data_IF_025463923279
#
_entry.id   IF_025463923279
#
_cell.length_a   1.000
_cell.length_b   1.000
_cell.length_c   1.000
_cell.angle_alpha   90.00
_cell.angle_beta   90.00
_cell.angle_gamma   90.00
#
_symmetry.space_group_name_H-M   'P 1'
#
loop_
_entity.id
_entity.type
_entity.pdbx_description
1 polymer ?
#
# COMPACT_ATOMS: atom_id res chain seq x y z
N UNK A 1 18.41 -0.20 23.61
CA UNK A 1 18.86 0.00 22.31
C UNK A 1 18.53 1.40 21.78
N UNK A 2 19.14 2.47 21.49
CA UNK A 2 18.31 3.38 21.09
C UNK A 2 18.07 3.28 19.54
N UNK A 3 16.55 2.69 18.90
CA UNK A 3 16.19 2.24 17.78
C UNK A 3 15.75 3.30 17.08
N UNK A 4 16.19 4.67 17.17
CA UNK A 4 15.58 5.95 16.37
C UNK A 4 15.72 5.70 15.01
N UNK A 5 17.06 5.69 14.82
CA UNK A 5 17.63 5.80 13.86
C UNK A 5 16.64 4.58 12.61
N UNK A 6 16.51 3.43 12.89
CA UNK A 6 16.26 1.88 12.81
C UNK A 6 14.55 2.58 12.10
N UNK A 7 13.79 3.38 12.86
CA UNK A 7 12.03 3.51 12.79
C UNK A 7 12.26 4.74 12.25
N UNK A 8 13.41 5.71 11.69
CA UNK A 8 13.52 6.99 10.86
C UNK A 8 13.47 6.61 9.53
N UNK A 9 14.35 5.54 9.22
CA UNK A 9 14.57 4.81 8.08
C UNK A 9 13.08 4.06 7.77
N UNK A 10 13.08 3.36 8.27
CA UNK A 10 11.34 2.56 8.00
C UNK A 10 10.88 3.61 7.62
N UNK A 11 10.19 4.51 8.20
CA UNK A 11 9.40 5.82 7.88
C UNK A 11 10.05 6.15 6.77
N UNK A 12 11.39 6.55 6.43
CA UNK A 12 11.76 7.27 5.08
C UNK A 12 11.46 5.72 3.82
N UNK A 13 12.00 4.65 3.93
CA UNK A 13 11.27 3.94 3.06
C UNK A 13 9.95 3.70 2.70
N UNK A 14 8.90 3.73 4.14
CA UNK A 14 7.58 3.42 3.46
C UNK A 14 6.88 4.59 2.75
N UNK A 15 7.60 6.14 3.13
CA UNK A 15 6.98 7.49 2.53
C UNK A 15 7.41 7.73 0.99
N UNK A 16 8.81 8.06 1.02
CA UNK A 16 10.13 8.26 -0.04
C UNK A 16 10.08 7.47 -1.16
N UNK A 17 10.42 6.51 -0.97
CA UNK A 17 10.41 5.42 -2.10
C UNK A 17 11.90 5.23 -2.30
N UNK A 18 12.81 6.33 -2.39
CA UNK A 18 14.55 6.54 -2.44
C UNK A 18 15.00 5.86 -3.73
N UNK A 19 14.83 4.64 -3.79
CA UNK A 19 15.80 3.84 -5.10
C UNK A 19 14.29 3.80 -6.45
N UNK A 20 13.55 3.81 -6.08
CA UNK A 20 12.17 4.22 -7.09
C UNK A 20 11.37 5.26 -6.37
N UNK A 21 10.55 5.95 -7.34
CA UNK A 21 8.98 6.61 -7.28
C UNK A 21 8.30 6.49 -6.06
N UNK A 22 8.08 7.32 -5.14
CA UNK A 22 6.37 7.12 -4.47
C UNK A 22 5.50 7.33 -5.17
N UNK A 23 4.27 6.94 -4.17
CA UNK A 23 2.72 6.51 -4.81
C UNK A 23 2.32 7.94 -5.27
N UNK A 24 2.69 9.36 -4.40
CA UNK A 24 2.32 10.13 -4.70
C UNK A 24 2.68 10.50 -6.43
N UNK A 25 4.08 10.44 -6.56
CA UNK A 25 4.81 10.50 -8.09
C UNK A 25 3.94 9.62 -8.71
N UNK A 26 3.80 8.24 -8.43
CA UNK A 26 3.19 7.06 -9.61
C UNK A 26 1.73 7.83 -9.52
N UNK A 27 1.02 8.31 -9.25
CA UNK A 27 -0.38 8.72 -9.42
C UNK A 27 -0.42 10.31 -10.24
N UNK A 28 0.17 11.00 -9.92
CA UNK A 28 0.14 12.53 -10.37
C UNK A 28 0.08 12.13 -11.89
N UNK A 29 -0.89 13.40 -12.29
CA UNK A 29 -1.16 13.53 -13.84
C UNK A 29 -2.17 12.49 -14.05
N UNK A 30 -2.19 11.31 -13.73
CA UNK A 30 -2.93 10.50 -14.24
C UNK A 30 -4.46 11.32 -14.68
N UNK A 31 -5.18 11.06 -16.08
CA UNK A 31 -6.57 10.95 -16.29
C UNK A 31 -7.34 10.16 -15.89
N UNK A 32 -8.72 10.95 -15.30
CA UNK A 32 -9.58 10.18 -15.41
C UNK A 32 -9.66 8.95 -16.16
N UNK A 33 -9.63 9.33 -17.32
CA UNK A 33 -10.46 8.30 -18.43
C UNK A 33 -9.31 7.21 -18.55
N UNK A 34 -8.27 7.27 -17.62
CA UNK A 34 -7.59 5.86 -17.98
C UNK A 34 -6.95 5.24 -16.75
N UNK A 35 -7.41 5.65 -15.75
CA UNK A 35 -7.64 4.77 -14.14
C UNK A 35 -7.96 3.84 -14.28
N UNK A 36 -8.70 3.56 -14.97
CA UNK A 36 -9.30 1.87 -15.06
C UNK A 36 -9.18 1.28 -16.27
N UNK A 37 -8.59 1.57 -17.38
CA UNK A 37 -8.03 0.86 -18.90
C UNK A 37 -6.97 0.11 -18.47
N UNK A 38 -6.92 -1.11 -18.68
CA UNK A 38 -6.46 -1.90 -18.86
C UNK A 38 -5.39 -1.89 -20.01
N UNK A 39 -4.09 -2.12 -20.20
CA UNK A 39 -3.36 -1.72 -21.18
C UNK A 39 -3.26 -3.37 -22.39
N UNK A 40 -3.81 -4.32 -21.45
CA UNK A 40 -3.42 -5.41 -22.36
C UNK A 40 -4.15 -6.22 -21.64
N UNK A 41 -4.48 -7.92 -22.45
CA UNK A 41 -5.36 -8.82 -21.08
C UNK A 41 -4.35 -9.61 -20.58
N UNK A 42 -4.61 -9.60 -19.27
CA UNK A 42 -4.05 -9.61 -18.14
C UNK A 42 -3.00 -9.23 -17.31
N UNK A 43 -3.23 -7.45 -17.29
CA UNK A 43 -2.55 -6.28 -16.90
C UNK A 43 -4.03 -5.78 -16.33
N UNK A 44 -3.40 -5.74 -14.87
CA UNK A 44 -4.46 -4.48 -14.39
C UNK A 44 -3.85 -2.88 -14.50
N UNK A 45 -5.65 -2.69 -14.58
CA UNK A 45 -5.61 -0.81 -14.63
C UNK A 45 -5.06 -0.56 -13.34
N UNK A 46 -4.14 0.77 -13.47
CA UNK A 46 -4.17 1.23 -12.32
C UNK A 46 -5.24 1.87 -11.09
N UNK A 47 -5.80 1.71 -11.09
CA UNK A 47 -7.54 1.73 -9.98
C UNK A 47 -6.98 0.13 -9.75
N UNK A 48 -7.15 -0.70 -10.26
CA UNK A 48 -6.87 -2.10 -9.67
C UNK A 48 -5.70 -2.41 -8.63
N UNK A 49 -4.65 -1.96 -9.34
CA UNK A 49 -3.64 -2.31 -8.82
C UNK A 49 -3.55 -1.20 -7.12
N UNK A 50 -4.06 0.11 -7.15
CA UNK A 50 -3.87 0.93 -6.55
C UNK A 50 -5.00 0.75 -5.10
N UNK A 51 -6.56 0.03 -5.65
CA UNK A 51 -7.52 -0.40 -4.40
C UNK A 51 -6.59 -2.31 -4.08
N UNK A 52 -6.04 -2.60 -4.82
CA UNK A 52 -5.51 -3.95 -4.04
C UNK A 52 -4.29 -3.18 -3.00
N UNK A 53 -3.24 -2.48 -3.27
CA UNK A 53 -2.59 -1.90 -2.69
C UNK A 53 -3.39 -1.74 -0.68
N UNK A 54 -4.69 -0.84 -0.94
CA UNK A 54 -5.18 -0.06 -0.15
C UNK A 54 -6.00 -1.08 0.57
N UNK A 55 -6.66 -2.39 0.25
CA UNK A 55 -7.13 -3.45 0.65
C UNK A 55 -6.15 -4.24 1.48
N UNK A 56 -4.73 -4.60 0.95
CA UNK A 56 -3.97 -5.35 0.97
C UNK A 56 -3.32 -4.56 2.52
N UNK A 57 -2.92 -3.50 2.40
CA UNK A 57 -2.48 -2.02 3.56
C UNK A 57 -3.74 -2.16 4.79
N UNK A 58 -4.46 -1.96 4.12
CA UNK A 58 -5.69 -2.11 5.72
C UNK A 58 -5.89 -3.67 6.17
N UNK A 59 -5.94 -4.81 5.22
CA UNK A 59 -6.02 -5.89 6.03
C UNK A 59 -4.55 -5.74 6.92
N UNK A 60 -3.41 -5.35 6.61
CA UNK A 60 -1.97 -5.88 7.49
C UNK A 60 -2.09 -4.84 8.30
N UNK A 61 -2.25 -3.69 8.57
CA UNK A 61 -2.39 -2.34 9.49
C UNK A 61 -3.34 -3.35 10.43
N UNK A 62 -4.53 -3.23 10.22
CA UNK A 62 -6.09 -4.15 11.06
C UNK A 62 -5.62 -5.62 11.69
N UNK A 63 -5.20 -6.31 10.77
CA UNK A 63 -4.35 -7.36 11.67
C UNK A 63 -3.35 -7.40 12.32
N UNK A 64 -2.78 -6.35 12.40
CA UNK A 64 -1.41 -5.72 13.42
C UNK A 64 -2.25 -5.28 14.74
N UNK A 65 -3.28 -4.43 14.91
CA UNK A 65 -3.16 -3.67 15.72
C UNK A 65 -4.96 -4.36 16.13
N UNK A 66 -5.64 -4.98 15.98
CA UNK A 66 -7.06 -5.64 16.08
C UNK A 66 -7.36 -7.06 16.08
N UNK A 67 -7.19 -7.78 17.30
CA UNK A 67 -7.31 -9.24 17.21
C UNK A 67 -8.64 -9.45 17.07
N UNK A 68 -9.82 -8.98 17.10
CA UNK A 68 -10.81 -9.36 16.34
C UNK A 68 -10.98 -9.20 14.97
N UNK A 69 -9.83 -8.33 14.23
CA UNK A 69 -9.48 -8.60 12.88
C UNK A 69 -10.20 -9.98 12.17
N UNK A 70 -10.91 -9.63 10.76
CA UNK A 70 -11.34 -10.98 10.18
C UNK A 70 -10.68 -10.55 8.83
N UNK A 71 -9.71 -11.21 8.02
CA UNK A 71 -8.60 -10.66 6.33
C UNK A 71 -9.98 -11.10 5.88
N UNK A 72 -9.95 -10.29 4.56
CA UNK A 72 -10.76 -10.71 3.70
C UNK A 72 -10.22 -12.08 3.57
N UNK A 73 -11.14 -12.78 2.46
CA UNK A 73 -11.18 -13.91 1.48
C UNK A 73 -10.29 -14.15 0.41
N UNK A 74 -8.88 -14.73 0.28
CA UNK A 74 -8.29 -14.21 -0.85
C UNK A 74 -8.50 -15.39 -1.87
N UNK A 75 -7.85 -15.12 -3.23
CA UNK A 75 -7.77 -14.14 -3.25
C UNK A 75 -8.79 -12.45 -3.60
N UNK A 76 -10.31 -13.07 -3.83
CA UNK A 76 -11.23 -12.31 -4.21
C UNK A 76 -11.64 -10.81 -2.99
N UNK A 77 -10.87 -11.03 -2.03
CA UNK A 77 -11.42 -9.78 -0.70
C UNK A 77 -10.15 -8.91 -1.44
N UNK A 78 -8.84 -9.24 -1.78
CA UNK A 78 -8.28 -8.21 -2.08
C UNK A 78 -8.02 -7.47 -3.77
N UNK A 79 -9.11 -7.42 -4.21
CA UNK A 79 -9.04 -6.12 -5.40
C UNK A 79 -10.79 -5.85 -5.51
N UNK A 80 -10.64 -5.14 -6.51
CA UNK A 80 -11.68 -4.25 -6.94
C UNK A 80 -13.03 -5.08 -7.73
N UNK A 81 -13.87 -5.05 -7.48
CA UNK A 81 -15.07 -5.48 -8.52
C UNK A 81 -15.26 -5.40 -10.12
N UNK A 82 -14.54 -4.14 -10.03
CA UNK A 82 -14.16 -3.84 -11.45
C UNK A 82 -13.57 -2.95 -11.78
N UNK A 83 -12.76 -2.96 -13.03
CA UNK A 83 -11.37 -2.17 -13.36
C UNK A 83 -11.32 -0.89 -13.17
N UNK A 84 -12.12 -0.36 -13.14
CA UNK A 84 -12.62 1.34 -13.63
C UNK A 84 -13.59 2.03 -12.53
N UNK A 85 -13.09 3.01 -11.52
CA UNK A 85 -13.37 3.42 -10.75
C UNK A 85 -14.02 4.47 -11.22
N UNK A 86 -15.39 5.16 -10.01
CA UNK A 86 -16.09 6.49 -10.13
C UNK A 86 -15.22 7.68 -9.44
N UNK A 87 -15.09 8.90 -10.11
CA UNK A 87 -14.20 9.57 -9.02
C UNK A 87 -14.36 9.70 -7.61
N UNK A 88 -15.26 9.45 -6.98
CA UNK A 88 -15.46 9.50 -5.68
C UNK A 88 -14.45 7.77 -5.41
N UNK A 89 -14.63 6.84 -5.68
CA UNK A 89 -14.08 5.49 -5.23
C UNK A 89 -12.46 6.00 -5.31
N UNK A 90 -12.44 6.31 -6.71
CA UNK A 90 -10.82 6.62 -7.07
C UNK A 90 -10.42 7.76 -5.76
N UNK A 91 -10.85 8.67 -5.32
CA UNK A 91 -10.65 9.53 -3.92
C UNK A 91 -10.62 8.83 -2.66
N UNK A 92 -11.94 8.15 -2.63
CA UNK A 92 -11.81 7.51 -1.36
C UNK A 92 -10.87 6.48 -1.00
N UNK A 93 -9.93 5.66 -2.53
CA UNK A 93 -9.05 4.65 -2.66
C UNK A 93 -7.77 5.55 -2.21
N UNK A 94 -7.49 6.47 -2.95
CA UNK A 94 -6.09 7.90 -2.73
C UNK A 94 -5.86 7.87 -1.28
N UNK A 95 -7.15 8.48 -0.27
CA UNK A 95 -7.29 8.78 0.71
C UNK A 95 -7.14 7.52 2.14
N UNK A 96 -7.65 6.51 1.49
CA UNK A 96 -7.38 5.36 2.25
C UNK A 96 -6.02 4.70 2.78
N UNK A 97 -5.42 4.94 1.04
CA UNK A 97 -4.06 4.54 1.44
C UNK A 97 -3.00 5.44 2.29
N UNK A 98 -3.27 6.70 1.74
CA UNK A 98 -2.67 7.62 2.97
C UNK A 98 -2.92 7.48 3.95
N UNK A 99 -3.88 7.12 4.39
CA UNK A 99 -4.33 7.41 6.16
C UNK A 99 -4.07 6.48 6.56
N UNK A 100 -3.99 4.75 6.01
CA UNK A 100 -3.25 3.88 6.62
C UNK A 100 -1.93 3.56 6.93
N UNK A 101 -1.22 4.54 5.82
CA UNK A 101 0.28 4.24 5.65
C UNK A 101 0.57 5.22 6.92
N UNK A 102 -0.32 6.28 7.09
CA UNK A 102 0.16 7.44 8.10
C UNK A 102 -0.10 6.73 9.15
N UNK A 103 -1.09 5.63 9.48
CA UNK A 103 -1.18 4.83 10.67
C UNK A 103 0.05 3.81 10.76
N UNK A 104 0.58 3.48 9.88
CA UNK A 104 1.28 2.15 9.65
C UNK A 104 2.92 2.99 10.39
N UNK A 105 3.08 4.29 9.80
CA UNK A 105 4.25 4.82 9.93
C UNK A 105 4.25 5.97 11.97
N UNK A 106 2.97 6.04 11.96
CA UNK A 106 2.89 6.21 14.01
C UNK A 106 2.65 5.10 14.57
N UNK A 107 2.81 3.77 14.29
CA UNK A 107 3.22 2.85 15.00
C UNK A 107 4.57 2.54 14.88
N UNK A 108 5.19 2.83 13.83
CA UNK A 108 6.69 2.88 13.92
C UNK A 108 7.36 3.83 14.84
N UNK A 109 6.53 4.63 14.84
CA UNK A 109 7.30 5.72 15.16
C UNK A 109 7.19 5.98 17.60
N UNK A 110 6.17 5.24 17.61
CA UNK A 110 5.32 5.08 18.41
C UNK A 110 6.64 4.08 19.70
N UNK A 111 7.77 4.97 20.64
CA UNK A 111 8.82 3.91 21.04
C UNK A 111 8.21 3.52 22.10
N UNK A 112 7.00 3.09 22.79
CA UNK A 112 6.61 2.00 23.69
C UNK A 112 6.50 1.06 22.76
N UNK A 113 6.73 0.97 21.33
CA UNK A 113 6.18 -0.41 20.88
C UNK A 113 7.11 -1.06 20.64
N UNK A 114 7.87 -2.05 21.34
CA UNK A 114 8.62 -2.86 20.77
C UNK A 114 8.61 -3.44 19.44
N UNK A 115 8.89 -3.17 18.13
CA UNK A 115 9.03 -3.65 16.98
C UNK A 115 9.57 -5.24 16.52
N UNK A 116 10.60 -5.50 17.36
CA UNK A 116 10.80 -7.23 17.36
C UNK A 116 10.09 -8.13 17.96
N UNK A 117 9.18 -7.48 18.68
CA UNK A 117 8.24 -8.10 19.84
C UNK A 117 7.28 -8.75 18.52
N UNK A 118 6.70 -10.00 19.17
CA UNK A 118 5.69 -10.73 18.25
C UNK A 118 4.11 -9.75 19.04
N UNK A 119 3.30 -9.67 17.67
CA UNK A 119 2.28 -9.03 17.97
C UNK A 119 1.29 -10.69 18.80
N UNK A 120 0.83 -10.05 19.75
CA UNK A 120 0.27 -11.19 20.93
C UNK A 120 -1.00 -12.17 19.95
N UNK A 121 -1.62 -11.83 19.06
CA UNK A 121 -2.32 -12.66 18.23
C UNK A 121 -2.07 -13.14 16.79
N UNK A 122 -0.82 -12.42 16.83
CA UNK A 122 -0.23 -12.76 15.18
C UNK A 122 0.40 -13.92 14.66
N UNK A 123 0.32 -14.79 15.26
CA UNK A 123 0.78 -16.55 14.71
C UNK A 123 2.34 -16.39 15.39
N UNK A 124 3.10 -15.71 15.89
CA UNK A 124 4.34 -15.65 15.97
C UNK A 124 5.04 -14.31 14.85
N UNK A 125 4.41 -13.95 14.03
CA UNK A 125 4.49 -12.12 12.94
C UNK A 125 4.89 -11.24 14.32
N UNK A 126 5.89 -10.65 13.78
CA UNK A 126 6.41 -9.21 14.88
C UNK A 126 5.47 -8.07 13.78
N UNK A 127 5.61 -6.96 14.54
CA UNK A 127 5.26 -5.59 14.15
C UNK A 127 6.15 -5.42 13.04
N UNK A 128 7.85 -5.40 13.15
CA UNK A 128 8.46 -5.24 12.18
C UNK A 128 7.97 -5.90 10.98
N UNK A 129 8.06 -7.09 10.87
CA UNK A 129 7.90 -8.11 10.00
C UNK A 129 6.40 -7.42 9.26
N UNK A 130 5.25 -6.93 9.46
CA UNK A 130 4.45 -6.18 8.96
C UNK A 130 4.18 -5.13 8.40
N UNK A 131 5.44 -4.56 8.89
CA UNK A 131 6.20 -3.17 8.35
C UNK A 131 6.39 -3.27 6.97
N UNK A 132 7.48 -4.32 7.12
CA UNK A 132 8.52 -4.72 6.31
C UNK A 132 7.25 -4.80 5.01
N UNK A 133 6.10 -5.98 5.33
CA UNK A 133 5.26 -6.03 4.66
C UNK A 133 4.94 -5.43 3.13
N UNK A 134 4.26 -4.42 3.79
CA UNK A 134 3.97 -2.92 3.58
C UNK A 134 4.50 -2.19 2.76
N UNK A 135 5.95 -2.10 3.16
CA UNK A 135 6.86 -1.60 2.41
C UNK A 135 7.12 -2.05 1.03
N UNK A 136 6.97 -3.29 1.18
CA UNK A 136 7.61 -4.50 -0.16
C UNK A 136 6.39 -4.30 -1.05
N UNK A 137 5.27 -5.13 -0.42
CA UNK A 137 4.20 -4.89 -1.01
C UNK A 137 3.76 -3.60 -1.64
N UNK A 138 3.60 -2.85 -1.27
CA UNK A 138 3.17 -1.53 -1.72
C UNK A 138 4.60 -1.13 -2.99
N UNK A 139 5.68 -1.46 -2.89
CA UNK A 139 6.55 -1.12 -3.98
C UNK A 139 6.35 -1.98 -5.32
N UNK A 140 6.16 -3.57 -5.00
CA UNK A 140 5.91 -4.19 -5.73
C UNK A 140 4.51 -3.63 -6.81
N UNK A 141 3.52 -3.60 -6.29
CA UNK A 141 2.36 -2.97 -6.79
C UNK A 141 2.60 -1.45 -7.53
N UNK A 142 3.42 -0.80 -6.93
CA UNK A 142 3.78 0.54 -7.54
C UNK A 142 4.36 0.87 -8.47
N UNK A 143 5.07 -0.42 -8.87
CA UNK A 143 6.01 -0.96 -9.84
C UNK A 143 5.42 -1.21 -11.03
N UNK A 144 3.93 -1.81 -10.77
CA UNK A 144 3.07 -2.62 -12.04
C UNK A 144 1.56 -1.04 -12.25
N UNK A 145 1.93 -0.09 -11.52
CA UNK A 145 0.86 0.90 -11.59
C UNK A 145 2.08 2.18 -12.71
N UNK A 146 3.26 1.88 -12.26
CA UNK A 146 4.29 2.89 -13.56
C UNK A 146 4.45 1.97 -14.72
N UNK A 147 4.67 0.80 -14.63
CA UNK A 147 4.17 -0.22 -16.08
C UNK A 147 3.13 0.09 -16.51
N UNK A 148 1.99 0.19 -16.30
CA UNK A 148 0.93 0.32 -16.85
C UNK A 148 0.59 1.32 -17.62
N UNK A 149 0.70 2.63 -16.67
CA UNK A 149 0.85 3.86 -17.04
C UNK A 149 2.18 4.21 -18.32
N UNK A 150 2.92 3.51 -18.28
CA UNK A 150 3.96 3.55 -19.50
C UNK A 150 3.64 2.65 -20.71
N UNK A 151 3.10 1.62 -20.28
CA UNK A 151 2.40 0.79 -21.69
C UNK A 151 0.84 1.65 -22.77
N UNK A 152 0.04 2.54 -21.02
CA UNK A 152 -0.80 3.64 -21.99
C UNK A 152 -0.31 4.91 -21.99
N UNK A 153 1.02 4.99 -22.56
CA UNK A 153 1.54 6.15 -23.16
C UNK A 153 1.17 7.35 -22.03
N UNK A 154 1.20 7.28 -20.74
CA UNK A 154 0.58 8.27 -19.74
C UNK A 154 1.50 8.23 -18.16
N UNK A 155 2.61 8.17 -18.94
CA UNK A 155 4.28 8.39 -17.87
C UNK A 155 5.18 9.28 -18.19
N UNK A 156 5.52 10.33 -17.58
CA UNK A 156 6.40 11.28 -18.23
C UNK A 156 7.86 11.56 -17.36
N UNK A 157 8.05 10.47 -16.46
CA UNK A 157 9.18 9.94 -16.12
C UNK A 157 9.18 10.59 -14.63
#
# INVERSE_FOLDING_TARGET
>A
MDDRVLRDQIVELLIEGHAHVNLERGLAGLKASLRGKRPAPGVHSVYEELEHIRLAQEDILRYTLDPAWKSPKWPKGYWPKRPAPTDKEWTACTAGVKADLEEVCALVRDASVDLTAQIPHGEGRTYLRQVLLVADHNAYHLGQIVQTRKLLGAWSG
#
